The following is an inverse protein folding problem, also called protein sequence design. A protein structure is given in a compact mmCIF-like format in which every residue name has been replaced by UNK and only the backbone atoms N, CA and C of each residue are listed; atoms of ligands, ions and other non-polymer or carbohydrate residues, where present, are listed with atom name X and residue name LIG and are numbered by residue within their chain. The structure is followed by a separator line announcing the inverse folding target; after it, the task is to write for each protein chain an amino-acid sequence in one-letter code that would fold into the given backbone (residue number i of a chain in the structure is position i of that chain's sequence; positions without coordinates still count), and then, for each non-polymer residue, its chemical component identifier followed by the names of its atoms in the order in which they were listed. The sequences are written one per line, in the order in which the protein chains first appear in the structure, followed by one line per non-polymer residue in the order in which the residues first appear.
data_IF_453672049595
#
_entry.id   IF_453672049595
#
_cell.length_a   1.000
_cell.length_b   1.000
_cell.length_c   1.000
_cell.angle_alpha   90.00
_cell.angle_beta   90.00
_cell.angle_gamma   90.00
#
_symmetry.space_group_name_H-M   'P 1'
#
loop_
_entity.id
_entity.type
_entity.pdbx_description
1 polymer ?
#
# COMPACT_ATOMS: atom_id res chain seq x y z
N UNK A 1 -38.43 -21.43 9.86
CA UNK A 1 -37.28 -21.43 10.36
C UNK A 1 -36.96 -21.72 11.94
N UNK A 2 -36.18 -22.34 12.01
CA UNK A 2 -36.14 -23.12 14.00
C UNK A 2 -34.82 -21.85 14.65
N UNK A 3 -35.08 -21.42 15.86
CA UNK A 3 -34.03 -20.88 17.04
C UNK A 3 -33.11 -22.44 16.68
N UNK A 4 -31.24 -21.48 16.98
CA UNK A 4 -30.96 -22.34 17.53
C UNK A 4 -30.40 -22.30 18.57
N UNK A 5 -30.84 -21.44 19.70
CA UNK A 5 -30.65 -21.07 21.02
C UNK A 5 -32.12 -22.12 21.50
N UNK A 6 -32.87 -21.95 21.47
CA UNK A 6 -34.16 -22.35 21.81
C UNK A 6 -34.81 -23.24 21.69
N UNK A 7 -34.73 -23.60 20.46
CA UNK A 7 -35.54 -24.40 19.27
C UNK A 7 -36.58 -24.35 19.07
N UNK A 8 -36.96 -23.32 19.57
CA UNK A 8 -38.66 -22.88 18.71
C UNK A 8 -38.35 -22.27 17.17
N UNK A 9 -39.79 -22.27 16.87
CA UNK A 9 -40.25 -21.64 15.40
C UNK A 9 -39.80 -20.12 15.31
N UNK A 10 -39.27 -19.25 14.99
CA UNK A 10 -38.84 -18.18 14.93
C UNK A 10 -40.12 -17.25 13.91
N UNK A 11 -41.03 -16.92 15.17
CA UNK A 11 -42.09 -16.09 14.13
C UNK A 11 -41.72 -14.40 14.23
N UNK A 12 -41.47 -14.06 13.08
CA UNK A 12 -40.95 -13.12 12.20
C UNK A 12 -39.85 -12.74 11.20
N UNK A 13 -39.02 -11.88 12.09
CA UNK A 13 -37.64 -11.79 11.06
C UNK A 13 -36.51 -12.51 11.90
N UNK A 14 -35.94 -13.21 11.15
CA UNK A 14 -34.78 -13.78 12.52
C UNK A 14 -33.31 -13.18 12.10
N UNK A 15 -32.72 -13.07 13.61
CA UNK A 15 -31.98 -12.63 14.20
C UNK A 15 -30.87 -13.12 13.60
N UNK A 16 -29.84 -12.70 13.21
CA UNK A 16 -28.19 -13.22 12.96
C UNK A 16 -27.27 -12.47 14.35
N UNK A 17 -27.23 -13.54 14.78
CA UNK A 17 -26.29 -12.96 16.32
C UNK A 17 -24.81 -14.07 16.59
N UNK A 18 -24.23 -13.04 16.94
CA UNK A 18 -22.82 -13.68 18.05
C UNK A 18 -23.55 -14.21 19.83
N UNK A 19 -23.44 -15.41 19.64
CA UNK A 19 -23.23 -15.80 21.35
C UNK A 19 -22.06 -16.48 21.67
N UNK A 20 -21.62 -16.42 22.70
CA UNK A 20 -20.04 -16.90 23.13
C UNK A 20 -18.88 -17.19 21.60
N UNK A 21 -19.08 -16.42 20.69
CA UNK A 21 -18.07 -16.43 19.80
C UNK A 21 -19.15 -17.36 18.09
N UNK A 22 -20.35 -17.98 18.48
CA UNK A 22 -20.91 -18.60 17.94
C UNK A 22 -21.39 -17.76 16.85
N UNK A 23 -21.82 -18.24 15.83
CA UNK A 23 -22.70 -17.41 14.72
C UNK A 23 -23.66 -18.38 14.57
N UNK A 24 -24.91 -18.02 14.68
CA UNK A 24 -25.99 -18.48 14.83
C UNK A 24 -27.41 -17.59 14.47
N UNK A 25 -28.66 -18.11 13.98
CA UNK A 25 -29.96 -17.82 14.04
C UNK A 25 -30.66 -17.85 15.20
N UNK A 26 -31.26 -16.81 15.60
CA UNK A 26 -32.10 -16.29 16.68
C UNK A 26 -33.38 -15.61 16.61
N UNK A 27 -34.50 -16.31 17.76
CA UNK A 27 -35.52 -15.19 17.80
C UNK A 27 -35.37 -14.31 18.12
N UNK A 28 -36.05 -13.16 18.51
CA UNK A 28 -36.03 -11.97 18.83
C UNK A 28 -35.49 -11.93 20.53
N UNK A 29 -35.92 -12.63 21.31
CA UNK A 29 -35.79 -13.22 22.40
C UNK A 29 -34.33 -13.46 22.85
N UNK A 30 -33.92 -14.32 22.13
CA UNK A 30 -32.44 -14.54 22.03
C UNK A 30 -31.46 -14.19 21.72
N UNK A 31 -32.09 -13.27 20.67
CA UNK A 31 -31.20 -12.15 20.00
C UNK A 31 -30.28 -11.35 20.67
N UNK A 32 -31.17 -10.70 21.86
CA UNK A 32 -31.03 -9.80 22.98
C UNK A 32 -29.59 -10.59 24.02
N UNK A 33 -28.85 -12.18 24.15
CA UNK A 33 -28.26 -12.43 24.63
C UNK A 33 -27.36 -11.82 23.68
N UNK A 34 -27.01 -12.00 22.75
CA UNK A 34 -25.90 -11.80 21.48
C UNK A 34 -25.21 -10.23 21.47
N UNK A 35 -24.10 -9.99 21.78
CA UNK A 35 -23.67 -8.93 21.57
C UNK A 35 -23.52 -8.42 20.05
N UNK A 36 -23.58 -9.22 18.95
CA UNK A 36 -23.27 -8.33 17.58
C UNK A 36 -24.48 -9.29 16.40
N UNK A 37 -24.79 -8.64 15.66
CA UNK A 37 -25.60 -8.76 14.22
C UNK A 37 -24.45 -9.52 13.02
N UNK A 38 -24.35 -10.26 12.76
CA UNK A 38 -23.51 -10.80 11.67
C UNK A 38 -24.25 -10.61 10.11
N UNK A 39 -23.77 -9.81 9.45
CA UNK A 39 -24.19 -10.16 7.85
C UNK A 39 -23.37 -11.00 7.20
N UNK A 40 -24.44 -12.13 6.40
CA UNK A 40 -23.78 -12.75 5.20
C UNK A 40 -23.39 -12.38 4.15
N UNK A 41 -22.37 -12.92 3.98
CA UNK A 41 -21.05 -12.36 3.02
C UNK A 41 -22.04 -12.88 1.34
N UNK A 42 -22.78 -11.52 0.40
CA UNK A 42 -23.18 -11.91 -0.18
C UNK A 42 -22.34 -13.53 -1.50
N UNK A 43 -23.49 -14.17 -1.63
CA UNK A 43 -23.05 -15.60 -2.03
C UNK A 43 -23.10 -15.04 -3.91
N UNK A 44 -22.01 -15.05 -4.37
CA UNK A 44 -21.55 -14.84 -5.63
C UNK A 44 -22.21 -15.57 -6.52
N UNK A 45 -23.64 -15.76 -6.93
CA UNK A 45 -23.91 -16.29 -8.10
C UNK A 45 -23.32 -16.23 -9.34
N UNK A 46 -22.88 -17.60 -9.17
CA UNK A 46 -21.52 -17.33 -10.45
C UNK A 46 -22.60 -17.59 -11.72
N UNK A 47 -22.59 -16.49 -12.47
CA UNK A 47 -23.58 -15.84 -13.67
C UNK A 47 -22.91 -17.41 -14.81
N UNK A 48 -23.83 -18.33 -15.37
CA UNK A 48 -23.73 -19.21 -16.02
C UNK A 48 -24.28 -18.74 -17.38
N UNK A 49 -22.88 -18.62 -18.01
CA UNK A 49 -23.27 -17.77 -19.56
C UNK A 49 -24.50 -18.67 -20.14
N UNK A 50 -25.36 -17.90 -20.75
CA UNK A 50 -26.10 -18.18 -21.75
C UNK A 50 -25.99 -17.50 -22.71
N UNK A 51 -25.16 -17.49 -23.62
CA UNK A 51 -25.56 -16.76 -24.99
C UNK A 51 -26.69 -17.53 -25.68
N UNK A 52 -27.51 -16.33 -25.85
CA UNK A 52 -28.27 -16.62 -26.96
C UNK A 52 -28.67 -15.35 -28.06
N UNK A 53 -27.83 -15.20 -29.24
CA UNK A 53 -27.99 -14.61 -30.36
C UNK A 53 -29.71 -14.68 -30.36
N UNK A 54 -31.05 -13.64 -30.58
CA UNK A 54 -31.82 -13.73 -31.82
C UNK A 54 -32.82 -12.04 -31.95
N UNK A 55 -32.16 -11.76 -32.83
CA UNK A 55 -32.75 -10.91 -34.03
C UNK A 55 -34.38 -10.33 -33.69
N UNK A 56 -34.56 -9.37 -33.74
CA UNK A 56 -36.24 -8.50 -34.67
C UNK A 56 -37.13 -8.47 -33.27
N UNK A 57 -38.13 -7.23 -33.76
CA UNK A 57 -38.13 -6.04 -34.32
C UNK A 57 -38.45 -5.50 -33.41
N UNK A 58 -38.86 -3.98 -33.90
CA UNK A 58 -40.29 -3.16 -33.34
C UNK A 58 -40.51 -2.24 -32.28
N UNK A 59 -40.26 -1.18 -32.86
CA UNK A 59 -41.24 0.04 -32.39
C UNK A 59 -40.73 0.83 -30.95
N UNK A 60 -40.89 2.28 -31.74
CA UNK A 60 -40.19 3.31 -31.44
C UNK A 60 -40.91 4.05 -29.77
N UNK A 61 -39.98 4.24 -28.89
CA UNK A 61 -40.52 5.72 -27.97
C UNK A 61 -39.00 5.97 -27.40
N UNK A 62 -39.42 7.69 -27.40
CA UNK A 62 -38.26 8.50 -27.19
C UNK A 62 -38.62 8.61 -25.39
N UNK A 63 -37.21 8.41 -25.29
CA UNK A 63 -36.39 9.02 -23.63
C UNK A 63 -35.16 8.47 -23.96
N UNK A 64 -34.10 9.55 -23.83
CA UNK A 64 -32.85 9.67 -23.22
C UNK A 64 -32.32 8.75 -22.22
N UNK A 65 -31.29 7.99 -22.17
CA UNK A 65 -30.94 7.54 -20.92
C UNK A 65 -29.73 8.53 -20.39
N UNK A 66 -30.38 9.32 -19.12
CA UNK A 66 -29.05 9.76 -18.65
C UNK A 66 -27.93 8.73 -18.57
N UNK A 67 -26.52 9.18 -18.30
CA UNK A 67 -25.54 8.89 -18.03
C UNK A 67 -25.70 9.13 -16.58
N UNK A 68 -25.96 8.13 -15.75
CA UNK A 68 -24.48 8.08 -14.10
C UNK A 68 -23.79 7.31 -14.24
N UNK A 69 -22.22 8.03 -14.54
CA UNK A 69 -21.29 7.35 -13.66
C UNK A 69 -20.82 5.97 -13.47
N UNK A 70 -20.32 5.45 -14.46
CA UNK A 70 -19.27 4.52 -13.89
C UNK A 70 -18.37 4.83 -13.50
N UNK A 71 -18.01 4.04 -12.29
CA UNK A 71 -17.12 4.80 -11.51
C UNK A 71 -17.16 4.63 -9.83
N UNK A 72 -16.63 3.68 -9.68
CA UNK A 72 -15.58 3.05 -8.73
C UNK A 72 -16.68 2.20 -7.31
N UNK A 73 -16.82 1.24 -7.60
CA UNK A 73 -16.74 -0.06 -7.07
C UNK A 73 -15.61 -0.37 -6.60
N UNK A 74 -14.67 -0.06 -5.58
CA UNK A 74 -13.39 -0.79 -5.78
C UNK A 74 -13.46 -2.03 -4.92
N UNK A 75 -12.13 -2.76 -5.99
CA UNK A 75 -11.92 -4.10 -5.68
C UNK A 75 -11.00 -4.01 -4.51
N UNK A 76 -11.56 -4.99 -3.60
CA UNK A 76 -11.10 -5.47 -2.60
C UNK A 76 -10.58 -6.68 -2.43
N UNK A 77 -8.94 -6.27 -3.48
CA UNK A 77 -8.06 -6.91 -3.43
C UNK A 77 -7.28 -7.98 -2.06
N UNK A 78 -8.22 -9.15 -1.96
CA UNK A 78 -6.75 -9.81 -1.07
C UNK A 78 -5.00 -9.02 -0.87
N UNK A 79 -4.62 -9.00 0.13
CA UNK A 79 -3.27 -8.39 -0.44
C UNK A 79 -2.65 -8.56 1.50
N UNK A 80 -1.75 -9.32 1.44
CA UNK A 80 -0.57 -9.68 2.67
C UNK A 80 -0.31 -8.57 3.29
N UNK A 81 -0.39 -8.55 4.79
CA UNK A 81 -0.08 -8.18 5.67
C UNK A 81 1.95 -7.67 6.04
N UNK A 82 1.80 -6.23 5.18
CA UNK A 82 2.76 -5.91 5.47
C UNK A 82 2.70 -4.40 6.16
N UNK A 83 3.32 -4.28 7.78
CA UNK A 83 3.32 -3.66 8.72
C UNK A 83 3.62 -2.21 8.10
N UNK A 84 2.66 -1.44 7.25
CA UNK A 84 2.84 0.00 6.87
C UNK A 84 2.64 0.36 8.20
N UNK A 85 3.24 1.82 8.27
CA UNK A 85 3.19 2.59 9.03
C UNK A 85 1.67 3.55 8.74
N UNK A 86 0.73 3.60 10.11
CA UNK A 86 -0.04 3.80 10.33
C UNK A 86 -0.51 5.60 9.61
N UNK A 87 -1.01 5.82 9.12
CA UNK A 87 -1.21 7.07 8.03
C UNK A 87 -0.06 7.44 7.25
N UNK A 88 0.57 6.38 6.71
CA UNK A 88 1.21 6.50 5.04
C UNK A 88 0.81 7.62 3.97
N UNK A 89 -0.61 7.57 4.11
CA UNK A 89 -1.50 8.17 2.92
C UNK A 89 -1.27 9.83 3.27
N UNK A 90 -1.41 10.06 4.45
CA UNK A 90 -1.04 11.81 4.52
C UNK A 90 0.45 12.04 4.56
N UNK A 91 1.11 11.04 5.30
CA UNK A 91 2.30 11.25 4.90
C UNK A 91 3.90 11.53 3.22
N UNK A 92 3.30 11.06 2.46
CA UNK A 92 3.24 10.73 1.11
C UNK A 92 2.90 12.11 0.63
N UNK A 93 1.46 12.10 0.73
CA UNK A 93 0.70 13.80 -0.09
C UNK A 93 1.48 14.95 0.85
N UNK A 94 1.76 14.91 1.67
CA UNK A 94 2.55 15.82 2.81
C UNK A 94 4.24 16.20 1.76
N UNK A 95 4.87 14.87 1.61
CA UNK A 95 6.16 15.00 0.51
C UNK A 95 6.08 15.49 -0.37
N UNK A 96 4.79 15.08 -0.77
CA UNK A 96 4.98 15.21 -2.63
C UNK A 96 4.25 16.12 -2.89
N UNK A 97 3.77 16.99 -1.70
CA UNK A 97 3.62 18.62 -1.71
C UNK A 97 4.62 19.62 -1.49
N UNK A 98 5.41 19.09 -0.20
CA UNK A 98 6.66 19.88 -0.08
C UNK A 98 7.50 19.75 -1.63
N UNK A 99 7.38 18.89 -2.34
CA UNK A 99 8.12 18.62 -3.30
C UNK A 99 7.37 19.55 -4.70
N UNK A 100 6.24 19.85 -4.51
CA UNK A 100 5.59 20.63 -5.83
C UNK A 100 4.95 19.58 -6.55
N UNK A 101 5.16 18.24 -6.29
CA UNK A 101 4.86 17.38 -7.60
C UNK A 101 3.28 16.91 -7.66
N UNK A 102 2.54 16.82 -8.76
CA UNK A 102 1.41 16.48 -9.07
C UNK A 102 1.76 14.97 -8.67
N UNK A 103 0.35 14.33 -7.80
CA UNK A 103 0.03 12.77 -8.33
C UNK A 103 0.26 11.96 -9.64
N UNK A 104 0.36 13.19 -10.74
CA UNK A 104 0.62 12.35 -12.49
C UNK A 104 1.93 12.13 -12.24
N UNK A 105 2.86 13.21 -11.92
CA UNK A 105 4.42 13.54 -11.97
C UNK A 105 5.23 12.36 -11.02
N UNK A 106 4.79 12.47 -9.77
CA UNK A 106 5.07 11.09 -8.80
C UNK A 106 4.57 9.75 -9.37
N UNK A 107 3.41 9.77 -9.93
CA UNK A 107 3.47 8.41 -10.63
C UNK A 107 4.18 8.26 -12.14
N UNK A 108 4.44 9.09 -12.82
CA UNK A 108 5.31 9.14 -14.08
C UNK A 108 6.59 8.85 -13.35
N UNK A 109 7.48 9.18 -12.20
CA UNK A 109 8.64 8.91 -11.62
C UNK A 109 8.69 7.07 -11.14
N UNK A 110 7.74 6.43 -10.52
CA UNK A 110 7.56 5.59 -10.32
C UNK A 110 7.15 4.24 -11.19
N UNK A 111 6.40 5.08 -11.83
CA UNK A 111 6.31 4.39 -13.14
C UNK A 111 4.78 3.74 -12.66
N UNK A 112 3.74 3.86 -12.45
CA UNK A 112 2.96 3.58 -11.86
C UNK A 112 2.10 4.49 -12.70
N UNK A 113 0.39 4.17 -12.39
CA UNK A 113 -0.33 4.60 -12.58
C UNK A 113 -1.03 6.13 -11.63
N UNK A 114 -1.51 7.31 -11.92
CA UNK A 114 -1.37 8.55 -11.20
C UNK A 114 -3.11 7.90 -10.49
N UNK A 115 -4.18 7.03 -10.90
CA UNK A 115 -5.11 5.95 -10.02
C UNK A 115 -4.81 5.30 -8.83
N UNK A 116 -3.30 4.44 -8.70
CA UNK A 116 -2.81 3.85 -8.02
C UNK A 116 -2.24 4.85 -6.90
N UNK A 117 -1.52 5.98 -7.79
CA UNK A 117 -0.64 6.91 -6.23
C UNK A 117 -1.98 7.69 -5.47
N UNK A 118 -3.30 7.94 -5.99
CA UNK A 118 -4.52 8.74 -5.19
C UNK A 118 -5.34 7.95 -4.46
N UNK A 119 -5.27 6.36 -4.56
CA UNK A 119 -5.78 5.76 -3.86
C UNK A 119 -4.71 5.17 -2.81
N UNK A 120 -3.47 5.12 -2.76
CA UNK A 120 -2.12 4.77 -1.96
C UNK A 120 -2.46 6.30 -0.71
N UNK A 121 -2.33 7.12 -1.21
CA UNK A 121 -2.73 8.98 -0.67
C UNK A 121 -3.54 8.54 -0.05
N UNK A 122 -4.86 7.89 -0.31
CA UNK A 122 -6.27 7.58 0.38
C UNK A 122 -6.35 6.72 1.09
N UNK A 123 -5.61 5.94 1.65
CA UNK A 123 -4.88 4.81 2.10
C UNK A 123 -6.27 4.09 1.72
N UNK A 124 -6.54 3.55 0.47
CA UNK A 124 -7.82 2.43 0.47
C UNK A 124 -6.89 1.35 -0.82
N UNK A 125 -5.75 1.75 -0.52
CA UNK A 125 -4.05 0.39 -1.36
C UNK A 125 -3.00 0.46 -0.15
N UNK A 126 -2.78 -0.69 -0.15
CA UNK A 126 -1.36 -1.06 0.55
C UNK A 126 -0.21 -1.34 -0.73
N UNK A 127 0.65 -0.24 -0.99
CA UNK A 127 1.40 -0.88 -2.02
C UNK A 127 1.98 -1.93 -1.64
N UNK A 128 2.87 -2.87 -2.45
CA UNK A 128 3.62 -3.89 -2.16
C UNK A 128 4.84 -2.94 -1.84
N UNK A 129 5.82 -3.78 -1.07
CA UNK A 129 7.12 -3.65 -1.09
C UNK A 129 8.04 -3.16 -1.75
N UNK A 130 7.88 -2.96 -2.80
CA UNK A 130 8.82 -2.94 -4.11
C UNK A 130 8.26 -1.51 -4.30
N UNK A 131 7.42 -1.19 -4.48
CA UNK A 131 6.44 -0.26 -4.70
C UNK A 131 6.25 0.51 -3.74
N UNK A 132 6.24 0.51 -2.23
CA UNK A 132 6.48 1.43 -1.35
C UNK A 132 8.21 1.96 -1.19
N UNK A 133 8.90 1.18 -1.04
CA UNK A 133 10.57 1.37 -1.80
C UNK A 133 10.58 2.43 -2.78
N UNK A 134 10.07 2.41 -4.05
CA UNK A 134 10.44 3.30 -4.89
C UNK A 134 9.33 4.86 -4.73
N UNK A 135 8.58 5.34 -3.71
CA UNK A 135 7.88 5.87 -2.76
C UNK A 135 8.86 6.78 -2.50
N UNK A 136 9.50 5.72 -1.05
CA UNK A 136 10.35 6.60 -0.59
C UNK A 136 11.86 7.17 -1.40
N UNK A 137 12.28 6.49 -2.33
CA UNK A 137 13.03 6.72 -2.53
C UNK A 137 12.66 8.11 -3.45
N UNK A 138 11.70 8.41 -4.27
CA UNK A 138 11.20 9.66 -4.86
C UNK A 138 11.01 10.58 -4.78
N UNK A 139 10.72 10.43 -3.32
CA UNK A 139 10.17 11.44 -2.21
C UNK A 139 10.99 11.88 -0.92
N UNK A 140 12.06 10.92 -0.91
CA UNK A 140 13.02 10.69 -0.01
C UNK A 140 12.67 10.87 1.59
N UNK A 141 11.70 9.98 1.51
CA UNK A 141 11.05 9.79 3.01
C UNK A 141 10.59 8.31 3.50
N UNK A 142 11.08 7.86 4.95
CA UNK A 142 10.65 6.62 5.51
C UNK A 142 9.60 6.16 6.06
N UNK A 143 8.84 5.50 5.24
CA UNK A 143 7.70 4.65 4.81
C UNK A 143 7.84 3.60 5.57
N UNK A 144 8.92 2.74 5.78
CA UNK A 144 9.24 1.31 6.29
C UNK A 144 9.93 2.02 7.81
N UNK A 145 9.78 1.23 8.63
CA UNK A 145 10.46 0.91 9.54
C UNK A 145 10.98 -0.42 10.26
N UNK A 146 12.77 0.12 9.70
CA UNK A 146 13.91 -0.90 9.98
C UNK A 146 15.45 -0.03 9.88
N UNK A 147 16.12 -0.04 10.75
CA UNK A 147 16.75 1.41 11.36
C UNK A 147 17.81 1.47 10.50
N UNK A 148 17.90 3.06 10.16
CA UNK A 148 19.23 3.23 9.57
C UNK A 148 20.64 2.65 10.07
N UNK A 149 21.34 3.60 8.98
CA UNK A 149 21.55 4.61 8.86
C UNK A 149 22.66 4.28 7.35
N UNK A 150 22.62 5.16 6.49
CA UNK A 150 23.44 5.25 5.23
C UNK A 150 22.91 6.98 4.52
N UNK A 151 24.40 8.09 5.77
CA UNK A 151 24.40 9.12 5.05
C UNK A 151 25.31 9.20 3.32
N UNK A 152 25.01 10.02 2.93
CA UNK A 152 25.63 10.67 2.18
C UNK A 152 25.16 12.34 1.47
N UNK A 153 25.58 13.26 2.32
CA UNK A 153 25.64 14.51 2.40
C UNK A 153 26.27 14.58 0.79
N UNK A 154 25.51 15.31 -0.45
CA UNK A 154 26.21 16.52 -1.09
C UNK A 154 26.43 17.48 -0.99
N UNK A 155 27.52 17.95 0.10
CA UNK A 155 27.81 19.10 0.56
C UNK A 155 29.11 18.77 0.85
N UNK A 156 30.23 19.26 0.02
CA UNK A 156 30.84 20.22 0.57
C UNK A 156 32.26 20.13 -1.02
N UNK A 157 32.53 21.14 -1.58
CA UNK A 157 33.26 21.84 -2.60
C UNK A 157 35.11 22.19 -2.29
N UNK A 158 35.55 22.21 -2.24
CA UNK A 158 36.75 22.61 -2.19
C UNK A 158 37.71 22.08 -1.02
N UNK A 159 38.48 21.13 -0.44
CA UNK A 159 40.58 21.59 -0.45
C UNK A 159 41.10 20.65 -1.30
N UNK A 160 42.42 21.67 -1.43
CA UNK A 160 43.33 21.25 -1.87
C UNK A 160 44.72 20.86 -0.91
N UNK A 161 44.85 19.73 -0.48
CA UNK A 161 46.10 19.62 0.74
C UNK A 161 46.23 18.47 0.72
N UNK A 162 47.62 18.07 0.47
CA UNK A 162 49.03 17.90 0.57
C UNK A 162 48.42 16.24 0.81
N UNK A 163 48.95 15.74 -0.25
CA UNK A 163 49.65 14.24 0.23
C UNK A 163 51.05 14.27 0.99
N UNK A 164 50.85 12.99 2.47
CA UNK A 164 51.50 12.91 2.81
C UNK A 164 52.06 11.71 2.96
N UNK A 165 53.13 11.51 1.74
CA UNK A 165 53.59 10.28 1.12
C UNK A 165 54.76 10.08 2.23
N UNK A 166 54.29 8.96 3.00
CA UNK A 166 55.02 8.36 4.02
C UNK A 166 56.28 7.78 3.57
N UNK A 167 57.88 8.53 4.02
CA UNK A 167 58.62 8.09 3.56
C UNK A 167 58.63 6.10 4.00
N UNK A 168 58.88 5.62 2.59
CA UNK A 168 59.04 3.95 2.76
C UNK A 168 60.10 3.74 3.15
N UNK A 169 60.67 2.67 4.14
CA UNK A 169 61.81 2.43 4.39
C UNK A 169 62.83 2.02 3.48
N UNK A 170 62.33 1.70 2.64
CA UNK A 170 63.42 1.68 1.06
C UNK A 170 64.15 3.15 0.30
N UNK A 171 63.82 4.22 1.16
CA UNK A 171 64.65 5.69 1.05
C UNK A 171 65.32 5.77 1.75
N UNK A 172 65.66 5.33 3.08
CA UNK A 172 66.69 5.25 4.10
C UNK A 172 67.75 4.38 3.50
N UNK A 173 67.65 3.83 2.80
CA UNK A 173 68.69 2.21 2.45
C UNK A 173 70.11 2.84 1.70
N UNK A 174 69.97 4.36 1.19
CA UNK A 174 71.03 4.55 -0.03
C UNK A 174 71.92 5.74 1.00
N UNK A 175 72.06 6.07 1.92
CA UNK A 175 72.71 7.36 2.21
C UNK A 175 73.97 6.51 3.62
N UNK A 176 74.10 5.34 3.51
CA UNK A 176 75.53 4.76 4.13
C UNK A 176 75.96 3.77 3.30
N UNK A 177 76.84 4.53 2.56
CA UNK A 177 78.08 3.51 1.88
C UNK A 177 79.16 5.15 1.19
N UNK A 178 78.69 6.18 0.87
CA UNK A 178 79.38 6.77 0.03
C UNK A 178 80.25 8.18 1.00
N UNK A 179 81.30 8.10 1.95
CA UNK A 179 81.62 8.86 2.78
C UNK A 179 82.68 8.26 3.53
N UNK A 180 83.89 7.84 2.56
CA UNK A 180 85.61 7.64 3.20
C UNK A 180 85.81 8.84 3.90
N UNK A 181 86.53 8.95 5.17
CA UNK A 181 88.01 9.53 4.81
C UNK A 181 88.23 10.40 5.84
N UNK A 182 88.95 10.41 6.72
CA UNK A 182 89.93 11.64 7.81
C UNK A 182 89.38 13.01 8.40
N UNK A 183 89.80 13.17 9.32
CA UNK A 183 90.80 12.79 10.51
C UNK A 183 90.87 12.85 11.95
#
# INVERSE_FOLDING_TARGET
MQCEVCGREIVGKPNRVIIEGAKMIACDDCAKLGSERWAPEPERLQGKTKAKSRVREGLATSLKPAKPSSGSRLNTSVMEDVEVIEGFGNLIRRAREKLGLTPEELAKKIGEKESVIKKIESEKFVPDIRLAAKIEHALKIKLLVKPQPLEVGLEKLADKGKVERGVTLGEIARLKNDGEGEV
#
